data_IF_409911345792
#
_entry.id   IF_409911345792
#
_cell.length_a   1.000
_cell.length_b   1.000
_cell.length_c   1.000
_cell.angle_alpha   90.00
_cell.angle_beta   90.00
_cell.angle_gamma   90.00
#
_symmetry.space_group_name_H-M   'P 1'
#
loop_
_entity.id
_entity.type
_entity.pdbx_description
1 polymer ?
#
# COMPACT_ATOMS: atom_id res chain seq x y z
N UNK A 1 -12.44 3.91 23.27
CA UNK A 1 -13.79 4.31 23.84
C UNK A 1 -13.57 5.43 25.01
N UNK A 2 -13.26 5.53 25.81
CA UNK A 2 -12.86 6.48 26.55
C UNK A 2 -13.57 8.27 25.61
N UNK A 3 -12.93 8.45 24.78
CA UNK A 3 -13.33 9.15 23.81
C UNK A 3 -14.41 10.15 23.27
N UNK A 4 -14.98 8.43 22.77
CA UNK A 4 -16.50 8.82 22.44
C UNK A 4 -17.24 8.85 23.83
N UNK A 5 -17.17 8.85 24.61
CA UNK A 5 -17.96 8.89 25.98
C UNK A 5 -18.12 10.70 27.09
N UNK A 6 -17.02 10.94 26.30
CA UNK A 6 -16.43 12.49 26.81
C UNK A 6 -17.59 13.15 25.67
N UNK A 7 -17.52 12.96 24.52
CA UNK A 7 -17.98 13.47 23.45
C UNK A 7 -19.24 13.23 23.39
N UNK A 8 -19.90 12.07 24.26
CA UNK A 8 -21.24 12.12 24.34
C UNK A 8 -21.49 13.08 25.63
N UNK A 9 -21.28 12.57 26.76
CA UNK A 9 -21.34 13.74 27.95
C UNK A 9 -21.20 15.17 27.68
N UNK A 10 -20.15 15.39 26.96
CA UNK A 10 -20.09 17.36 26.69
C UNK A 10 -21.36 17.68 25.72
N UNK A 11 -21.56 16.96 24.73
CA UNK A 11 -23.04 16.94 24.20
C UNK A 11 -24.34 16.70 25.12
N UNK A 12 -24.29 15.87 25.72
CA UNK A 12 -25.76 15.66 27.09
C UNK A 12 -25.36 16.71 27.41
N UNK A 13 -24.67 17.43 28.19
CA UNK A 13 -24.46 18.65 29.48
C UNK A 13 -24.70 19.49 28.56
N UNK A 14 -24.33 20.07 27.24
CA UNK A 14 -24.92 20.94 26.26
C UNK A 14 -26.33 20.98 25.97
N UNK A 15 -26.74 19.79 25.49
CA UNK A 15 -28.20 20.25 25.13
C UNK A 15 -29.03 20.09 26.26
N UNK A 16 -28.44 19.63 27.58
CA UNK A 16 -29.45 19.60 28.64
C UNK A 16 -29.68 20.99 28.87
N UNK A 17 -28.56 22.15 28.61
CA UNK A 17 -28.09 23.42 29.16
C UNK A 17 -29.14 24.21 28.54
N UNK A 18 -28.50 24.21 26.83
CA UNK A 18 -29.05 24.96 25.94
C UNK A 18 -31.23 24.66 25.97
N UNK A 19 -31.22 23.14 25.81
CA UNK A 19 -32.45 22.61 25.89
C UNK A 19 -33.36 23.30 27.20
N UNK A 20 -33.02 23.53 28.09
CA UNK A 20 -33.62 24.30 29.35
C UNK A 20 -34.23 25.23 29.21
N UNK A 21 -32.90 26.17 28.46
CA UNK A 21 -33.23 27.85 28.43
C UNK A 21 -34.28 27.76 27.29
N UNK A 22 -34.44 26.50 25.78
CA UNK A 22 -35.10 27.10 25.09
C UNK A 22 -36.42 26.62 25.66
N UNK A 23 -36.55 25.42 26.58
CA UNK A 23 -37.78 24.87 27.03
C UNK A 23 -38.17 25.93 27.34
N UNK A 24 -37.45 26.86 28.59
CA UNK A 24 -38.44 27.79 29.64
C UNK A 24 -38.37 29.13 27.96
N UNK A 25 -37.67 29.34 27.71
CA UNK A 25 -38.20 30.55 26.20
C UNK A 25 -39.80 29.96 25.83
N UNK A 26 -39.54 28.78 25.17
CA UNK A 26 -40.87 28.22 24.99
C UNK A 26 -42.49 27.98 25.78
N UNK A 27 -41.71 28.25 27.20
CA UNK A 27 -43.29 28.17 27.92
C UNK A 27 -44.30 29.35 28.21
N UNK A 28 -43.93 30.35 27.38
CA UNK A 28 -44.85 31.50 27.44
C UNK A 28 -45.49 31.21 26.34
N UNK A 29 -45.70 30.40 25.21
CA UNK A 29 -46.21 29.96 24.26
C UNK A 29 -46.59 28.40 24.36
N UNK A 30 -46.35 27.66 25.42
CA UNK A 30 -47.62 26.77 25.80
C UNK A 30 -48.80 26.89 26.28
N UNK A 31 -48.60 28.01 27.30
CA UNK A 31 -49.77 28.03 27.92
C UNK A 31 -51.46 28.61 27.27
N UNK A 32 -51.42 27.72 25.98
CA UNK A 32 -52.59 27.74 25.42
C UNK A 32 -53.34 26.14 26.29
N UNK A 33 -54.93 25.94 26.35
CA UNK A 33 -55.24 24.95 27.18
C UNK A 33 -54.90 23.90 27.24
N UNK A 34 -53.66 22.89 26.49
CA UNK A 34 -53.54 21.68 26.59
C UNK A 34 -53.03 21.61 27.67
N UNK A 35 -53.39 20.69 28.64
CA UNK A 35 -53.12 20.37 29.83
C UNK A 35 -51.72 20.21 30.08
N UNK A 36 -51.11 19.89 31.51
CA UNK A 36 -49.42 19.41 32.15
C UNK A 36 -49.22 18.20 31.65
N UNK A 37 -49.87 17.46 31.17
CA UNK A 37 -49.73 16.03 30.55
C UNK A 37 -48.55 16.42 28.87
N UNK A 38 -49.37 17.39 27.96
CA UNK A 38 -48.63 17.60 26.79
C UNK A 38 -47.44 18.22 26.91
N UNK A 39 -46.97 18.60 27.45
CA UNK A 39 -46.09 19.57 28.37
C UNK A 39 -44.51 18.46 28.00
N UNK A 40 -44.59 17.45 28.30
CA UNK A 40 -43.43 16.92 28.43
C UNK A 40 -43.57 15.82 26.88
N UNK A 41 -44.99 15.36 26.56
CA UNK A 41 -44.82 15.48 24.82
C UNK A 41 -43.81 16.43 23.81
N UNK A 42 -43.86 17.95 24.30
CA UNK A 42 -43.39 18.82 23.52
C UNK A 42 -42.34 18.99 24.08
N UNK A 43 -41.75 18.40 25.24
CA UNK A 43 -40.30 19.13 25.46
C UNK A 43 -39.36 18.29 25.14
N UNK A 44 -39.64 16.65 25.02
CA UNK A 44 -38.62 15.93 24.51
C UNK A 44 -38.42 15.89 22.96
N UNK A 45 -39.25 16.11 21.83
CA UNK A 45 -38.63 16.61 20.59
C UNK A 45 -38.06 17.56 20.49
N UNK A 46 -38.04 18.78 21.41
CA UNK A 46 -37.23 19.93 21.12
C UNK A 46 -35.86 19.84 21.43
N UNK A 47 -35.92 18.73 23.17
CA UNK A 47 -34.28 18.41 23.61
C UNK A 47 -33.79 17.88 22.67
N UNK A 48 -34.16 16.68 21.61
CA UNK A 48 -34.38 15.29 20.74
C UNK A 48 -33.39 16.39 19.40
N UNK A 49 -34.14 17.89 19.13
CA UNK A 49 -33.71 18.31 17.78
C UNK A 49 -32.32 19.55 18.11
N UNK A 50 -32.49 19.84 19.64
CA UNK A 50 -31.55 20.63 20.35
C UNK A 50 -30.37 19.53 20.35
N UNK A 51 -30.03 18.67 20.54
CA UNK A 51 -29.26 17.16 20.52
C UNK A 51 -28.09 17.37 19.28
N UNK A 52 -29.18 17.07 18.26
CA UNK A 52 -29.14 17.03 16.82
C UNK A 52 -28.57 18.18 16.30
N UNK A 53 -28.83 19.09 16.41
CA UNK A 53 -28.07 20.96 16.15
C UNK A 53 -27.21 21.26 16.96
N UNK A 54 -26.93 20.62 17.78
CA UNK A 54 -25.58 21.01 18.60
C UNK A 54 -24.27 19.63 18.01
N UNK A 55 -24.99 18.83 17.96
CA UNK A 55 -24.02 18.03 17.48
C UNK A 55 -23.54 18.19 16.04
N UNK A 56 -24.71 18.23 15.36
CA UNK A 56 -23.79 19.04 13.86
C UNK A 56 -23.47 20.28 13.91
N UNK A 57 -23.68 21.00 14.64
CA UNK A 57 -23.36 22.48 15.06
C UNK A 57 -21.15 22.02 15.25
N UNK A 58 -21.09 21.33 16.50
CA UNK A 58 -19.66 20.92 16.79
C UNK A 58 -19.10 20.40 15.86
N UNK A 59 -19.46 19.29 15.15
CA UNK A 59 -18.55 18.99 13.72
C UNK A 59 -18.97 19.68 12.76
N UNK A 60 -19.61 20.70 12.39
CA UNK A 60 -19.45 21.46 11.54
C UNK A 60 -17.83 22.76 11.92
N UNK A 61 -18.49 23.22 12.87
CA UNK A 61 -17.34 24.08 13.26
C UNK A 61 -15.73 22.85 13.56
N UNK A 62 -15.52 22.06 13.56
CA UNK A 62 -14.50 21.36 14.17
C UNK A 62 -13.62 21.28 12.13
N UNK A 63 -14.56 20.50 11.94
CA UNK A 63 -14.14 20.34 10.40
C UNK A 63 -13.56 21.61 9.66
N UNK A 64 -14.54 22.71 9.60
CA UNK A 64 -14.42 24.14 9.05
C UNK A 64 -13.02 24.50 9.37
N UNK A 65 -12.86 23.89 10.95
CA UNK A 65 -11.49 24.58 11.65
C UNK A 65 -9.92 23.93 10.96
N UNK A 66 -10.17 22.19 10.41
CA UNK A 66 -9.34 21.41 10.04
C UNK A 66 -9.30 21.87 8.93
N UNK A 67 -10.16 22.12 7.87
CA UNK A 67 -9.98 22.79 6.45
C UNK A 67 -9.42 23.85 6.67
N UNK A 68 -9.43 24.93 7.10
CA UNK A 68 -8.70 26.02 7.06
C UNK A 68 -7.22 25.87 7.83
N UNK A 69 -6.99 24.94 8.72
CA UNK A 69 -5.25 24.88 9.14
C UNK A 69 -5.02 24.33 7.96
N UNK A 70 -5.68 23.41 6.85
CA UNK A 70 -4.89 22.81 5.77
C UNK A 70 -5.05 23.38 4.72
N UNK A 71 -5.34 24.66 4.90
CA UNK A 71 -5.58 26.06 3.57
C UNK A 71 -4.06 26.83 3.91
N UNK A 72 -3.99 26.97 5.21
CA UNK A 72 -3.09 27.79 6.29
C UNK A 72 -1.85 27.14 5.47
N UNK A 73 -2.18 25.86 6.52
CA UNK A 73 -0.39 24.80 5.74
C UNK A 73 0.22 24.80 4.38
N UNK A 74 -0.87 24.67 3.56
CA UNK A 74 -0.90 24.90 1.90
C UNK A 74 -0.17 25.81 1.51
N UNK A 75 -0.35 27.22 2.79
CA UNK A 75 0.37 28.67 2.06
C UNK A 75 1.94 28.77 2.37
N UNK A 76 1.77 28.24 3.62
CA UNK A 76 3.71 28.09 4.10
C UNK A 76 4.09 27.04 3.13
N UNK A 77 3.59 26.09 3.26
CA UNK A 77 4.43 25.32 2.41
C UNK A 77 4.90 25.41 1.13
N UNK A 78 3.85 26.56 0.00
CA UNK A 78 4.07 27.40 -1.01
C UNK A 78 5.29 28.22 -0.72
N UNK A 79 5.37 28.82 0.47
CA UNK A 79 6.20 30.17 1.03
C UNK A 79 7.39 29.30 1.68
N UNK A 80 7.70 28.37 1.27
CA UNK A 80 8.60 27.25 1.94
C UNK A 80 9.32 27.25 2.98
N UNK A 81 8.52 27.34 4.29
CA UNK A 81 8.05 27.39 5.39
C UNK A 81 8.00 26.25 6.13
N UNK A 82 8.58 25.14 5.86
CA UNK A 82 8.07 23.71 6.38
C UNK A 82 7.43 23.50 7.51
N UNK A 83 8.61 24.07 8.24
CA UNK A 83 8.61 24.00 10.13
C UNK A 83 7.06 24.92 10.56
N UNK A 84 6.49 25.60 9.65
CA UNK A 84 5.98 26.12 10.19
C UNK A 84 4.06 25.33 9.31
N UNK A 85 4.29 25.19 8.25
CA UNK A 85 3.40 23.85 7.85
C UNK A 85 3.50 23.05 8.53
N UNK A 86 3.88 22.34 8.80
CA UNK A 86 3.70 20.67 9.90
C UNK A 86 3.41 21.44 11.33
N UNK A 87 3.72 22.82 11.83
CA UNK A 87 3.24 22.94 13.12
C UNK A 87 1.40 22.74 13.13
N UNK A 88 0.99 23.58 12.01
CA UNK A 88 -0.27 23.47 11.48
C UNK A 88 -1.10 22.31 11.36
N UNK A 89 -0.38 21.49 10.47
CA UNK A 89 -0.86 20.11 10.33
C UNK A 89 -1.05 19.52 10.93
N UNK A 90 -0.06 19.08 12.36
CA UNK A 90 0.07 18.68 13.67
C UNK A 90 -1.24 19.50 14.78
N UNK A 91 -1.68 20.37 14.66
CA UNK A 91 -2.74 21.38 14.79
C UNK A 91 -3.92 20.47 14.28
N UNK A 92 -4.05 20.67 13.50
CA UNK A 92 -5.13 19.87 12.29
C UNK A 92 -5.49 18.07 12.87
N UNK A 93 -4.14 17.70 13.63
CA UNK A 93 -4.22 16.11 13.92
C UNK A 93 -5.55 16.36 15.45
N UNK A 94 -4.55 17.53 16.01
CA UNK A 94 -4.80 17.84 17.51
C UNK A 94 -6.43 18.17 17.58
N UNK A 95 -7.41 18.99 16.53
CA UNK A 95 -8.51 19.91 16.53
C UNK A 95 -9.33 18.02 16.25
N UNK A 96 -8.61 17.41 15.26
CA UNK A 96 -9.33 16.22 14.97
C UNK A 96 -9.55 14.55 15.62
N UNK A 97 -8.24 14.81 16.64
CA UNK A 97 -8.63 13.89 17.96
C UNK A 97 -9.18 14.24 18.57
N UNK A 98 -9.48 15.71 18.87
CA UNK A 98 -10.39 16.03 19.55
C UNK A 98 -11.99 15.69 19.88
N UNK A 99 -12.48 15.73 21.10
CA UNK A 99 -13.56 15.67 21.47
C UNK A 99 -15.17 16.45 20.48
N UNK A 100 -14.85 17.20 19.47
CA UNK A 100 -15.52 18.26 18.70
C UNK A 100 -15.91 17.23 17.86
N UNK A 101 -15.40 16.19 17.02
CA UNK A 101 -16.10 15.47 15.97
C UNK A 101 -16.52 13.96 16.06
N UNK A 102 -17.73 14.36 15.41
CA UNK A 102 -18.13 12.43 15.64
C UNK A 102 -17.38 11.38 15.23
N UNK A 103 -17.30 10.15 15.52
CA UNK A 103 -16.36 8.83 14.89
C UNK A 103 -16.50 8.29 13.67
N UNK A 104 -17.65 8.48 13.02
CA UNK A 104 -18.34 8.13 11.75
C UNK A 104 -17.87 9.65 10.69
N UNK A 105 -18.05 10.59 11.29
CA UNK A 105 -17.39 11.45 10.05
C UNK A 105 -15.57 11.56 10.46
N UNK A 106 -14.95 11.12 11.50
CA UNK A 106 -13.63 10.87 11.83
C UNK A 106 -12.79 10.45 10.40
N UNK A 107 -13.41 9.00 10.58
CA UNK A 107 -12.72 8.14 9.29
C UNK A 107 -12.32 8.55 7.71
N UNK A 108 -13.67 9.13 7.51
CA UNK A 108 -13.76 9.40 6.08
C UNK A 108 -12.95 10.37 5.82
N UNK A 109 -12.46 11.40 7.04
CA UNK A 109 -11.61 13.12 6.42
C UNK A 109 -10.67 12.89 7.25
N UNK A 110 -10.42 11.76 8.25
CA UNK A 110 -9.03 11.51 8.59
C UNK A 110 -7.78 10.99 7.35
N UNK A 111 -8.74 10.05 6.93
CA UNK A 111 -7.75 9.82 5.60
C UNK A 111 -7.63 10.91 4.50
N UNK A 112 -8.26 11.98 4.65
CA UNK A 112 -7.70 13.12 3.60
C UNK A 112 -6.94 13.80 4.34
N UNK A 113 -7.10 14.19 5.80
CA UNK A 113 -5.74 14.66 6.34
C UNK A 113 -4.65 13.85 6.47
N UNK A 114 -4.58 12.84 6.78
CA UNK A 114 -3.24 11.95 6.45
C UNK A 114 -2.42 11.69 5.60
N UNK A 115 -3.53 12.02 4.20
CA UNK A 115 -2.70 11.72 3.09
C UNK A 115 -2.74 13.35 2.31
N UNK A 116 -2.77 14.30 3.00
CA UNK A 116 -2.06 15.45 2.78
C UNK A 116 -0.85 15.63 3.42
N UNK A 117 -0.73 15.11 5.15
CA UNK A 117 0.72 15.00 5.46
C UNK A 117 1.91 14.00 4.82
N UNK A 118 1.15 12.80 4.34
CA UNK A 118 1.64 12.14 4.17
C UNK A 118 2.96 12.68 2.69
N UNK A 119 1.68 13.18 1.92
CA UNK A 119 2.19 14.33 0.86
C UNK A 119 3.92 15.36 0.87
N UNK A 120 2.99 16.24 1.73
CA UNK A 120 3.57 17.20 2.67
C UNK A 120 5.10 16.45 3.32
N UNK A 121 4.93 15.59 3.97
CA UNK A 121 6.40 14.59 4.14
C UNK A 121 7.41 14.20 3.07
N UNK A 122 6.63 13.86 2.35
CA UNK A 122 7.43 13.50 1.05
C UNK A 122 7.81 14.60 0.25
N UNK A 123 7.44 15.74 0.33
CA UNK A 123 8.35 16.97 -0.40
C UNK A 123 9.28 17.14 0.23
N UNK A 124 9.33 17.11 1.83
CA UNK A 124 10.53 17.33 2.41
C UNK A 124 11.48 16.86 2.35
N UNK A 125 13.01 17.42 1.73
CA UNK A 125 14.45 17.31 2.12
C UNK A 125 14.87 16.49 2.89
N UNK A 126 14.30 16.32 4.13
CA UNK A 126 15.01 15.14 5.20
C UNK A 126 13.49 14.71 5.76
N UNK A 127 13.49 13.32 6.15
CA UNK A 127 11.87 13.16 6.42
C UNK A 127 12.70 12.02 7.99
N UNK A 128 11.74 12.76 8.72
CA UNK A 128 12.28 12.03 10.55
C UNK A 128 11.62 10.95 10.40
N UNK A 129 12.01 10.26 11.68
CA UNK A 129 11.55 8.76 12.00
C UNK A 129 9.82 8.72 12.43
N UNK A 130 9.35 10.09 12.89
CA UNK A 130 8.22 10.00 13.18
C UNK A 130 7.38 10.63 11.87
N UNK A 131 7.53 11.41 10.73
CA UNK A 131 7.31 11.45 9.63
C UNK A 131 7.08 10.42 8.57
N UNK A 132 7.97 9.39 8.68
CA UNK A 132 8.26 7.95 7.93
C UNK A 132 7.35 7.17 8.47
N UNK A 133 6.64 7.10 9.91
CA UNK A 133 6.43 6.15 10.05
C UNK A 133 4.68 6.96 10.29
N UNK A 134 4.52 7.86 10.26
CA UNK A 134 3.04 8.63 9.30
C UNK A 134 3.13 8.46 7.90
N UNK A 135 3.97 8.46 7.15
CA UNK A 135 3.76 8.36 5.59
C UNK A 135 3.28 6.07 5.26
N UNK A 136 4.17 5.65 6.07
CA UNK A 136 3.98 3.96 6.23
C UNK A 136 2.51 3.70 6.89
N UNK A 137 2.21 4.00 7.89
CA UNK A 137 0.86 4.04 8.19
C UNK A 137 -0.42 3.86 7.43
N UNK A 138 0.08 5.73 6.76
CA UNK A 138 -1.17 6.02 5.91
C UNK A 138 -1.05 5.28 4.68
N UNK A 139 0.23 4.46 4.50
CA UNK A 139 0.30 3.77 2.55
C UNK A 139 0.04 2.03 3.12
N UNK A 140 -0.38 1.64 4.86
CA UNK A 140 -1.01 0.51 5.06
C UNK A 140 -2.37 1.02 4.96
N UNK A 141 -3.05 2.15 5.30
CA UNK A 141 -4.41 2.22 4.91
C UNK A 141 -5.04 2.61 3.64
N UNK A 142 -4.07 3.32 2.98
CA UNK A 142 -4.38 3.35 1.68
C UNK A 142 -3.16 3.41 0.68
N UNK A 143 -2.98 1.39 0.11
CA UNK A 143 -2.03 0.77 -0.45
C UNK A 143 -2.83 1.38 -1.83
N UNK A 144 -3.99 1.99 -2.05
CA UNK A 144 -4.38 2.09 -3.75
C UNK A 144 -3.68 3.42 -4.13
N UNK A 145 -3.26 4.67 -3.28
CA UNK A 145 -2.37 5.79 -3.16
C UNK A 145 -1.18 5.60 -4.40
N UNK A 146 -1.41 5.39 -5.54
CA UNK A 146 -0.54 5.65 -6.38
C UNK A 146 0.90 6.85 -6.01
N UNK A 147 0.60 7.82 -5.65
CA UNK A 147 1.30 9.20 -5.66
C UNK A 147 1.76 8.97 -4.77
N UNK A 148 1.14 8.54 -3.76
CA UNK A 148 2.46 8.24 -2.37
C UNK A 148 3.16 7.28 -2.54
N UNK A 149 2.78 5.80 -2.71
CA UNK A 149 3.27 5.24 -2.92
C UNK A 149 4.47 5.15 -3.67
N UNK A 150 4.58 5.35 -4.84
CA UNK A 150 5.79 5.79 -5.84
C UNK A 150 6.68 6.71 -5.27
N UNK A 151 6.42 7.57 -4.36
CA UNK A 151 7.49 9.06 -3.85
C UNK A 151 8.18 8.27 -2.75
N UNK A 152 7.35 7.33 -2.10
CA UNK A 152 7.57 6.91 -1.15
C UNK A 152 8.66 5.54 -1.25
N UNK A 153 8.57 4.85 -2.39
CA UNK A 153 9.86 3.57 -2.37
C UNK A 153 10.69 4.48 -3.25
N UNK A 154 10.49 5.43 -3.82
CA UNK A 154 11.72 5.98 -4.68
C UNK A 154 13.16 6.34 -3.67
N UNK A 155 12.35 7.19 -2.53
CA UNK A 155 13.08 7.29 -1.13
C UNK A 155 13.62 6.21 -0.22
N UNK A 156 13.14 4.43 -0.50
CA UNK A 156 13.33 3.90 0.25
C UNK A 156 14.27 3.06 0.43
N UNK A 157 15.14 3.65 -1.16
CA UNK A 157 16.59 3.14 -1.72
C UNK A 157 18.05 3.50 -0.28
N UNK A 158 17.68 4.18 0.73
CA UNK A 158 18.82 4.81 1.53
C UNK A 158 18.86 4.32 3.08
N UNK A 159 17.94 3.56 3.47
CA UNK A 159 17.59 3.03 4.60
C UNK A 159 17.79 2.26 5.92
N UNK A 160 17.80 1.87 6.82
CA UNK A 160 18.24 0.80 7.48
C UNK A 160 17.05 1.49 9.04
N UNK A 161 16.06 0.76 8.43
CA UNK A 161 14.95 0.22 8.95
C UNK A 161 14.86 -1.09 9.56
N UNK A 162 13.89 -1.46 10.37
CA UNK A 162 13.07 -2.73 10.37
C UNK A 162 13.03 -3.11 8.82
N UNK A 163 13.26 -4.28 8.49
CA UNK A 163 12.79 -4.56 7.13
C UNK A 163 11.86 -5.34 6.66
N UNK A 164 11.38 -6.06 8.17
CA UNK A 164 10.20 -6.86 8.34
C UNK A 164 9.18 -5.98 7.98
N UNK A 165 9.21 -4.96 8.86
CA UNK A 165 7.58 -3.71 8.53
C UNK A 165 7.57 -3.26 6.92
N UNK A 166 8.82 -3.29 6.86
CA UNK A 166 9.06 -2.72 4.56
C UNK A 166 8.24 -3.85 4.02
N UNK A 167 9.02 -5.15 4.04
CA UNK A 167 8.80 -5.98 3.57
C UNK A 167 7.02 -6.37 2.73
N UNK A 168 6.72 -6.37 4.37
CA UNK A 168 4.90 -6.51 4.64
C UNK A 168 4.33 -5.30 3.93
N UNK A 169 4.66 -4.03 3.91
CA UNK A 169 3.83 -3.17 2.77
C UNK A 169 4.64 -3.55 1.90
N UNK A 170 5.51 -3.42 1.39
CA UNK A 170 5.50 -4.16 -0.13
C UNK A 170 4.99 -4.98 -0.76
N UNK A 171 4.68 -6.04 0.13
CA UNK A 171 3.98 -7.40 -0.12
C UNK A 171 2.13 -6.27 -0.73
N UNK A 172 1.75 -5.83 0.27
CA UNK A 172 0.48 -5.32 0.21
C UNK A 172 0.70 -4.07 -0.70
N UNK A 173 1.25 -3.33 -1.00
CA UNK A 173 1.53 -2.03 -2.20
C UNK A 173 1.82 -3.16 -3.68
N UNK A 174 2.55 -4.33 -3.58
CA UNK A 174 2.68 -5.11 -4.85
C UNK A 174 1.56 -5.84 -5.32
N UNK A 175 0.28 -6.41 -4.42
CA UNK A 175 -0.52 -7.35 -4.53
C UNK A 175 -1.34 -5.58 -4.81
N UNK A 176 -1.85 -4.94 -4.43
CA UNK A 176 -2.62 -3.88 -4.87
C UNK A 176 -2.45 -3.44 -6.16
N UNK A 177 -1.17 -2.74 -6.29
CA UNK A 177 -0.92 -2.04 -7.48
C UNK A 177 -0.04 -2.78 -8.47
N UNK A 178 -0.75 -4.28 -8.72
CA UNK A 178 -0.04 -5.34 -9.67
C UNK A 178 0.07 -5.11 -10.92
N UNK A 179 -0.83 -3.89 -11.52
CA UNK A 179 -0.71 -3.70 -12.89
C UNK A 179 0.03 -2.31 -13.24
N UNK A 180 0.68 -1.82 -11.72
CA UNK A 180 1.47 -0.65 -12.06
C UNK A 180 3.17 -0.81 -12.52
N UNK A 181 3.26 -0.74 -13.96
CA UNK A 181 4.82 -1.15 -14.15
C UNK A 181 5.81 -0.58 -13.23
N UNK A 182 5.91 0.88 -12.81
CA UNK A 182 6.89 1.68 -11.93
C UNK A 182 6.66 1.51 -10.69
N UNK A 183 5.13 1.22 -10.20
CA UNK A 183 5.44 0.60 -8.72
C UNK A 183 6.38 -1.08 -8.43
N UNK A 184 6.12 -1.85 -10.06
CA UNK A 184 6.80 -3.00 -9.57
C UNK A 184 7.87 -2.91 -9.81
N UNK A 185 8.39 -2.00 -10.71
CA UNK A 185 9.97 -1.71 -10.98
C UNK A 185 11.03 -1.30 -9.52
N UNK A 186 10.26 -0.50 -8.91
CA UNK A 186 10.73 -0.22 -7.83
C UNK A 186 10.74 -1.19 -6.87
N UNK A 187 9.61 -1.97 -6.42
CA UNK A 187 9.53 -3.28 -5.59
C UNK A 187 10.72 -4.29 -6.05
N UNK A 188 10.78 -4.63 -7.64
CA UNK A 188 11.51 -5.84 -8.17
C UNK A 188 13.42 -5.10 -7.90
N UNK A 189 13.58 -3.48 -8.00
CA UNK A 189 15.02 -2.99 -7.88
C UNK A 189 15.18 -3.45 -6.23
N UNK A 190 14.46 -3.31 -5.53
CA UNK A 190 14.42 -3.68 -3.71
C UNK A 190 14.90 -5.26 -3.51
N UNK A 191 14.08 -5.97 -4.00
CA UNK A 191 14.58 -7.27 -4.36
C UNK A 191 15.22 -8.27 -4.85
N UNK A 192 15.85 -7.57 -5.93
CA UNK A 192 17.06 -7.67 -6.51
C UNK A 192 18.11 -7.08 -5.69
N UNK A 193 18.20 -6.09 -5.22
CA UNK A 193 19.73 -5.40 -3.97
C UNK A 193 19.42 -6.28 -2.57
N UNK A 194 18.55 -7.10 -2.56
CA UNK A 194 18.45 -7.48 -1.19
C UNK A 194 18.54 -9.29 -1.52
N UNK A 195 18.55 -9.86 -2.76
CA UNK A 195 18.99 -11.27 -3.21
C UNK A 195 17.73 -11.74 -3.06
N UNK A 196 16.59 -11.57 -3.00
CA UNK A 196 15.61 -12.54 -2.66
C UNK A 196 14.91 -12.78 -3.72
N UNK A 197 14.67 -14.54 -3.65
CA UNK A 197 13.96 -15.44 -4.49
C UNK A 197 12.72 -15.80 -3.77
N UNK A 198 12.47 -15.82 -2.78
CA UNK A 198 11.24 -16.15 -2.11
C UNK A 198 10.09 -16.31 -3.07
N UNK A 199 8.61 -16.76 -2.71
CA UNK A 199 7.61 -16.83 -3.82
C UNK A 199 6.73 -15.38 -3.68
N UNK A 200 7.12 -14.65 -2.90
CA UNK A 200 6.58 -12.99 -3.07
C UNK A 200 7.53 -12.07 -4.14
N UNK A 201 9.37 -12.03 -3.80
CA UNK A 201 9.50 -11.93 -4.93
C UNK A 201 9.37 -12.33 -6.56
N UNK A 202 9.40 -13.31 -6.64
CA UNK A 202 9.26 -14.25 -7.94
C UNK A 202 7.90 -13.53 -8.71
N UNK A 203 6.89 -13.77 -7.51
CA UNK A 203 5.52 -13.30 -8.43
C UNK A 203 5.69 -12.01 -8.59
N UNK A 204 6.69 -10.66 -7.81
CA UNK A 204 6.72 -9.36 -8.63
C UNK A 204 7.34 -9.30 -9.26
N UNK A 205 8.81 -10.46 -9.62
CA UNK A 205 9.11 -10.35 -10.63
C UNK A 205 8.65 -10.90 -12.38
N UNK A 206 7.92 -12.05 -12.01
CA UNK A 206 6.51 -12.04 -12.87
C UNK A 206 5.83 -11.18 -13.26
N UNK A 207 5.46 -10.50 -12.47
CA UNK A 207 4.30 -9.49 -12.97
C UNK A 207 5.15 -8.36 -13.53
N UNK A 208 6.31 -8.02 -12.96
CA UNK A 208 7.23 -6.74 -13.52
C UNK A 208 7.90 -7.21 -15.24
N UNK A 209 7.52 -8.46 -15.51
CA UNK A 209 8.00 -8.88 -17.28
C UNK A 209 7.05 -8.59 -17.84
N UNK A 210 5.78 -9.13 -17.41
CA UNK A 210 4.31 -9.53 -17.99
C UNK A 210 4.08 -7.65 -18.28
N UNK A 211 4.06 -6.76 -17.09
CA UNK A 211 3.19 -5.60 -17.19
C UNK A 211 4.37 -4.27 -18.06
N UNK A 212 5.56 -4.46 -18.20
CA UNK A 212 6.93 -3.93 -18.46
C UNK A 212 6.78 -3.40 -19.63
N UNK A 213 6.20 -3.09 -21.01
CA UNK A 213 6.65 -3.04 -22.98
C UNK A 213 7.50 -2.36 -22.81
N UNK A 214 8.06 -1.95 -21.76
CA UNK A 214 9.52 -1.10 -22.33
C UNK A 214 10.77 -1.18 -21.03
N UNK A 215 11.05 -2.66 -20.79
CA UNK A 215 11.50 -3.11 -19.62
C UNK A 215 12.98 -2.40 -19.52
N UNK A 216 13.08 -1.96 -18.25
CA UNK A 216 14.51 -1.48 -17.72
C UNK A 216 15.75 -2.29 -17.99
N UNK A 217 16.05 -2.29 -18.68
CA UNK A 217 17.23 -3.27 -19.33
C UNK A 217 18.49 -3.71 -18.12
N UNK A 218 18.59 -2.53 -17.07
CA UNK A 218 19.48 -3.02 -15.69
C UNK A 218 18.80 -3.62 -15.08
N UNK A 219 17.18 -3.56 -15.01
CA UNK A 219 16.26 -4.32 -13.70
C UNK A 219 17.00 -5.97 -14.34
N UNK A 220 16.40 -5.69 -15.74
CA UNK A 220 16.31 -7.27 -16.12
C UNK A 220 17.53 -8.11 -15.92
N UNK A 221 18.54 -7.17 -15.99
CA UNK A 221 20.10 -7.82 -16.52
C UNK A 221 20.28 -8.60 -14.88
N UNK A 222 20.27 -7.51 -14.16
CA UNK A 222 20.08 -8.01 -12.97
C UNK A 222 19.47 -9.30 -12.09
N UNK A 223 18.46 -9.07 -12.38
CA UNK A 223 17.28 -10.10 -12.06
C UNK A 223 17.77 -11.39 -12.61
N UNK A 224 18.03 -11.23 -14.30
CA UNK A 224 18.51 -12.41 -14.66
C UNK A 224 19.71 -13.43 -14.12
N UNK A 225 21.42 -12.41 -13.64
CA UNK A 225 21.78 -12.95 -13.03
C UNK A 225 21.48 -13.28 -11.64
N UNK A 226 20.76 -12.84 -10.56
CA UNK A 226 19.97 -13.15 -9.53
C UNK A 226 19.31 -14.61 -9.90
N UNK A 227 18.55 -14.66 -10.39
CA UNK A 227 17.92 -16.10 -10.88
C UNK A 227 19.08 -17.44 -11.37
N UNK A 228 20.01 -16.76 -11.95
CA UNK A 228 21.20 -17.79 -12.69
C UNK A 228 21.93 -18.41 -11.52
N UNK A 229 22.22 -17.18 -10.61
CA UNK A 229 23.04 -17.70 -9.47
C UNK A 229 22.12 -18.68 -8.40
N UNK A 230 20.69 -18.56 -8.18
CA UNK A 230 20.02 -18.66 -7.51
C UNK A 230 19.04 -19.98 -8.12
N UNK A 231 20.02 -21.02 -9.36
CA UNK A 231 19.48 -21.64 -10.00
C UNK A 231 17.86 -21.66 -10.61
N UNK A 232 17.41 -20.80 -10.58
CA UNK A 232 16.04 -20.65 -11.49
C UNK A 232 15.65 -20.61 -12.47
N UNK A 233 14.57 -22.09 -12.97
CA UNK A 233 14.36 -22.16 -14.03
C UNK A 233 12.75 -22.41 -14.24
N UNK A 234 12.40 -21.51 -13.91
CA UNK A 234 10.78 -21.14 -13.95
C UNK A 234 10.50 -20.86 -15.57
N UNK A 235 8.98 -21.16 -16.14
CA UNK A 235 9.01 -20.90 -17.39
C UNK A 235 9.07 -19.16 -17.87
N UNK A 236 8.74 -18.61 -16.77
CA UNK A 236 8.94 -17.21 -17.10
C UNK A 236 10.13 -16.48 -16.86
N UNK A 237 10.98 -17.05 -16.32
CA UNK A 237 12.32 -16.86 -16.48
C UNK A 237 13.08 -17.20 -17.96
N UNK A 238 12.81 -17.55 -18.50
CA UNK A 238 13.22 -18.05 -19.69
C UNK A 238 13.19 -16.55 -20.72
N UNK A 239 11.86 -15.88 -20.44
CA UNK A 239 11.92 -14.54 -20.86
C UNK A 239 12.49 -13.19 -20.15
N UNK A 240 13.04 -13.39 -19.06
CA UNK A 240 14.08 -13.03 -18.46
C UNK A 240 15.58 -12.95 -19.02
N UNK A 241 15.69 -14.17 -18.73
CA UNK A 241 17.16 -14.77 -19.42
C UNK A 241 17.70 -14.17 -20.98
N UNK A 242 16.30 -14.77 -22.14
CA UNK A 242 16.61 -14.09 -23.29
C UNK A 242 16.82 -12.59 -23.45
N UNK A 243 15.49 -11.79 -22.68
CA UNK A 243 16.07 -10.65 -22.69
C UNK A 243 16.59 -9.87 -22.31
N UNK A 244 17.88 -10.11 -20.93
CA UNK A 244 18.69 -10.12 -20.85
C UNK A 244 20.15 -10.51 -21.69
N UNK A 245 19.61 -11.38 -22.10
CA UNK A 245 21.19 -11.86 -23.26
C UNK A 245 21.28 -11.10 -24.37
N UNK A 246 20.15 -11.05 -25.12
CA UNK A 246 19.79 -9.60 -25.85
C UNK A 246 20.48 -8.49 -25.81
N UNK A 247 20.09 -7.80 -24.66
CA UNK A 247 20.60 -6.80 -24.09
C UNK A 247 22.13 -6.52 -23.90
N UNK A 248 22.90 -7.59 -23.66
CA UNK A 248 24.10 -7.78 -23.11
C UNK A 248 24.78 -9.18 -23.12
N UNK A 249 25.21 -9.52 -24.43
CA UNK A 249 25.81 -10.54 -25.13
C UNK A 249 27.16 -11.35 -24.68
N UNK A 250 27.61 -10.09 -23.96
CA UNK A 250 29.26 -10.31 -23.22
C UNK A 250 28.50 -10.98 -22.05
N UNK A 251 27.28 -11.05 -21.71
CA UNK A 251 27.16 -11.86 -20.54
C UNK A 251 26.85 -13.36 -21.08
N UNK A 252 27.51 -14.63 -21.90
CA UNK A 252 27.86 -15.54 -22.20
C UNK A 252 27.13 -16.44 -21.39
N UNK A 253 27.31 -16.44 -20.11
CA UNK A 253 27.11 -17.49 -18.91
C UNK A 253 25.64 -17.34 -18.68
N UNK A 254 24.73 -16.50 -19.22
CA UNK A 254 22.92 -16.51 -19.10
C UNK A 254 22.37 -17.75 -19.69
N UNK A 255 23.36 -18.13 -21.42
CA UNK A 255 22.58 -18.80 -22.28
C UNK A 255 22.85 -20.13 -21.45
N UNK A 256 23.46 -20.48 -20.21
CA UNK A 256 23.25 -21.69 -19.49
C UNK A 256 22.18 -21.40 -18.77
N UNK A 257 21.54 -20.81 -18.10
CA UNK A 257 20.38 -20.23 -17.73
C UNK A 257 18.92 -20.54 -18.39
N UNK A 258 19.21 -20.07 -19.62
CA UNK A 258 18.43 -20.42 -20.79
C UNK A 258 18.10 -21.78 -21.49
N UNK A 259 19.32 -22.44 -21.73
CA UNK A 259 19.40 -23.92 -21.47
C UNK A 259 18.68 -24.81 -20.45
N UNK A 260 18.71 -24.50 -19.54
CA UNK A 260 18.15 -24.77 -18.10
C UNK A 260 16.91 -24.32 -18.05
N UNK A 261 16.52 -23.43 -18.56
CA UNK A 261 14.95 -23.38 -18.67
C UNK A 261 14.16 -23.93 -19.67
N UNK A 262 14.66 -24.29 -21.25
CA UNK A 262 14.41 -24.85 -22.06
C UNK A 262 13.97 -26.66 -21.39
N UNK A 263 14.96 -26.96 -20.68
CA UNK A 263 15.51 -28.24 -20.38
C UNK A 263 13.97 -28.94 -19.50
N UNK A 264 14.06 -27.97 -18.87
CA UNK A 264 12.55 -28.10 -17.66
C UNK A 264 11.24 -27.55 -18.06
N UNK A 265 10.95 -26.65 -19.12
CA UNK A 265 9.49 -26.74 -19.26
C UNK A 265 9.05 -27.63 -19.71
N UNK A 266 7.56 -27.64 -19.38
CA UNK A 266 6.69 -28.92 -19.62
C UNK A 266 6.24 -27.97 -21.07
N UNK A 267 4.93 -29.18 -21.70
CA UNK A 267 4.56 -28.94 -22.59
C UNK A 267 3.55 -27.79 -23.16
N UNK A 268 3.04 -27.20 -22.13
CA UNK A 268 1.90 -26.00 -22.08
C UNK A 268 2.84 -25.17 -22.37
N UNK A 269 4.22 -24.81 -22.41
CA UNK A 269 5.00 -23.71 -22.31
C UNK A 269 5.79 -23.41 -23.78
N UNK A 270 5.95 -24.59 -24.11
CA UNK A 270 6.77 -24.97 -25.95
C UNK A 270 6.02 -23.73 -26.76
N UNK A 271 5.21 -23.58 -26.85
CA UNK A 271 4.31 -22.98 -27.62
C UNK A 271 4.21 -21.25 -27.64
N UNK A 272 4.85 -20.37 -26.51
CA UNK A 272 5.33 -19.29 -26.36
C UNK A 272 6.19 -18.70 -27.75
N UNK A 273 6.19 -17.68 -27.77
CA UNK A 273 6.76 -16.85 -28.64
C UNK A 273 8.42 -16.60 -28.10
N UNK A 274 9.16 -16.55 -27.03
CA UNK A 274 9.95 -16.57 -26.59
C UNK A 274 10.31 -18.10 -26.22
N UNK A 275 9.56 -19.26 -26.26
CA UNK A 275 10.73 -20.63 -26.33
C UNK A 275 11.12 -20.74 -27.79
N UNK A 276 10.36 -20.21 -28.48
CA UNK A 276 10.58 -20.87 -30.10
C UNK A 276 11.99 -20.16 -30.37
N UNK A 277 11.73 -18.46 -30.22
CA UNK A 277 12.88 -17.55 -29.94
C UNK A 277 14.35 -18.36 -29.50
N UNK A 278 14.50 -18.87 -28.08
CA UNK A 278 15.27 -19.53 -27.21
C UNK A 278 15.99 -20.56 -28.16
N UNK A 279 14.44 -21.09 -28.20
CA UNK A 279 15.27 -22.44 -29.44
C UNK A 279 15.87 -22.24 -30.39
N UNK A 280 15.58 -21.39 -31.36
CA UNK A 280 16.36 -20.85 -32.50
C UNK A 280 17.70 -19.97 -32.37
N UNK A 281 17.91 -19.63 -31.26
CA UNK A 281 19.20 -18.40 -30.64
C UNK A 281 20.05 -20.11 -30.06
N UNK A 282 19.52 -21.11 -29.57
CA UNK A 282 20.41 -22.35 -29.06
C UNK A 282 20.72 -23.21 -30.20
N UNK A 283 19.66 -23.58 -31.16
CA UNK A 283 20.18 -24.33 -32.54
C UNK A 283 21.73 -23.70 -33.06
N UNK A 284 21.75 -22.71 -32.95
CA UNK A 284 22.94 -21.88 -33.73
C UNK A 284 24.51 -22.34 -32.75
N UNK A 285 24.43 -22.75 -31.75
CA UNK A 285 25.26 -23.20 -30.61
C UNK A 285 25.48 -24.51 -30.90
N UNK A 286 27.20 -24.90 -30.79
CA UNK A 286 27.45 -26.50 -30.93
C UNK A 286 26.32 -27.56 -29.96
N UNK A 287 25.86 -28.30 -30.26
CA UNK A 287 25.36 -29.22 -29.85
C UNK A 287 26.13 -29.90 -28.45
N UNK A 288 27.41 -30.42 -28.81
CA UNK A 288 28.46 -30.69 -27.97
C UNK A 288 28.27 -30.35 -26.25
N UNK A 289 28.35 -28.41 -27.33
CA UNK A 289 28.89 -27.60 -26.42
C UNK A 289 27.75 -27.63 -25.46
N UNK A 290 26.28 -27.26 -26.03
CA UNK A 290 25.16 -27.35 -25.22
C UNK A 290 24.96 -28.97 -23.99
N UNK A 291 25.16 -29.68 -24.57
CA UNK A 291 25.11 -31.06 -23.42
C UNK A 291 26.37 -31.06 -22.25
N UNK A 292 27.58 -30.55 -22.59
CA UNK A 292 28.63 -30.23 -21.63
C UNK A 292 28.19 -29.26 -20.71
N UNK A 293 26.89 -28.39 -20.91
CA UNK A 293 27.31 -26.99 -20.14
C UNK A 293 25.59 -27.72 -19.05
N UNK A 294 24.57 -28.44 -20.18
CA UNK A 294 23.51 -28.78 -19.04
C UNK A 294 23.90 -29.64 -18.08
N UNK A 295 25.30 -30.81 -18.51
CA UNK A 295 25.86 -31.57 -17.15
C UNK A 295 26.52 -30.54 -15.99
N UNK A 296 26.64 -29.27 -15.89
CA UNK A 296 27.04 -28.28 -14.93
C UNK A 296 26.41 -27.77 -14.28
N UNK A 297 25.04 -27.59 -15.24
CA UNK A 297 24.20 -26.06 -14.80
C UNK A 297 22.93 -27.37 -14.05
N UNK A 298 22.93 -28.60 -13.93
CA UNK A 298 20.84 -29.42 -13.93
C UNK A 298 20.54 -28.84 -12.24
N UNK A 299 19.57 -28.34 -12.15
CA UNK A 299 19.13 -28.24 -10.78
C UNK A 299 19.02 -29.76 -10.36
N UNK A 300 19.23 -30.23 -8.86
CA UNK A 300 19.00 -31.31 -8.03
C UNK A 300 17.64 -31.61 -8.69
N UNK A 301 17.07 -33.07 -8.99
CA UNK A 301 15.84 -33.33 -9.35
C UNK A 301 15.41 -33.07 -7.97
N UNK A 302 13.82 -32.38 -8.48
CA UNK A 302 12.92 -32.56 -7.40
C UNK A 302 12.78 -34.29 -6.99
N UNK A 303 13.24 -34.07 -5.22
CA UNK A 303 12.94 -34.98 -4.84
C UNK A 303 11.29 -35.06 -4.56
N UNK A 304 11.09 -36.39 -5.56
CA UNK A 304 9.70 -37.52 -5.61
C UNK A 304 9.85 -37.72 -3.74
N UNK A 305 9.29 -36.96 -3.15
CA UNK A 305 8.69 -37.33 -1.80
C UNK A 305 8.01 -38.90 -2.42
N UNK A 306 8.82 -39.82 -2.17
CA UNK A 306 7.42 -41.39 -2.39
C UNK A 306 6.25 -40.94 -1.65
N UNK A 307 4.94 -40.48 -2.08
CA UNK A 307 3.83 -40.83 -2.00
C UNK A 307 3.54 -42.44 -1.95
N UNK A 308 4.23 -43.02 -1.38
CA UNK A 308 3.68 -44.56 -1.00
C UNK A 308 2.52 -44.19 0.09
N UNK A 309 1.09 -44.17 -0.43
CA UNK A 309 0.33 -44.37 0.10
C UNK A 309 -0.15 -45.56 -0.34
N UNK A 310 0.65 -46.82 0.13
CA UNK A 310 -0.20 -47.85 -0.02
C UNK A 310 -2.17 -47.93 1.10
N UNK A 311 -2.75 -47.87 -0.35
CA UNK A 311 -4.05 -48.57 -0.26
C UNK A 311 -4.02 -50.17 0.39
N UNK A 312 -4.11 -50.60 2.12
CA UNK A 312 -4.79 -51.24 2.07
C UNK A 312 -5.89 -51.57 2.89
N UNK A 313 -7.33 -52.48 2.23
CA UNK A 313 -8.31 -52.30 2.62
C UNK A 313 -8.94 -52.79 3.93
N UNK A 314 -10.56 -52.30 4.07
CA UNK A 314 -10.88 -53.05 5.15
C UNK A 314 -10.87 -54.44 6.32
N UNK A 315 -10.91 -53.85 6.77
CA UNK A 315 -11.31 -54.93 8.55
C UNK A 315 -11.76 -54.02 9.50
#
# INVERSE_FOLDING_TARGET
MVHALRHISIRIWLTILVGSLAALAALPAIQMPLGLEWAFALAAPVFVAVFFAIGWLFNRFGLNRVQHLINEASVWERAGKASQAEKLLRKAVAVFDSFLISPFNKEKRACGLTGHMARFYLTQTKISPEAEDAIVTYLKMRPEDQAVAEAWLQRLENKDRDQKEIEDLLYSLGKTQSANPTIQASIARRYISTGRTDFQALQTYRRFIENNKAIDGRIIIHMAELLFKKRRTEPWALQAYLTAYKLDRKRRHLIHGLAACLHGTHADSTDSASFKEASALLSKIDKTSLVKWLRNSSPLPPQRKNLIHTQKPAL
#
